data_IF_632327640314
#
_entry.id   IF_632327640314
#
_cell.length_a   1.000
_cell.length_b   1.000
_cell.length_c   1.000
_cell.angle_alpha   90.00
_cell.angle_beta   90.00
_cell.angle_gamma   90.00
#
_symmetry.space_group_name_H-M   'P 1'
#
loop_
_entity.id
_entity.type
_entity.pdbx_description
1 polymer ?
#
# COMPACT_ATOMS: atom_id res chain seq x y z
N UNK A 1 -24.04 -24.93 14.71
CA UNK A 1 -22.67 -24.60 14.98
C UNK A 1 -21.64 -24.72 14.03
N UNK A 2 -21.32 -26.08 13.19
CA UNK A 2 -20.60 -26.57 12.49
C UNK A 2 -20.52 -25.98 10.84
N UNK A 3 -21.80 -26.27 10.99
CA UNK A 3 -22.38 -25.57 9.12
C UNK A 3 -21.84 -23.94 9.31
N UNK A 4 -22.51 -23.22 10.14
CA UNK A 4 -22.02 -21.74 9.92
C UNK A 4 -20.84 -21.80 9.83
N UNK A 5 -19.78 -22.25 10.65
CA UNK A 5 -18.46 -21.94 10.61
C UNK A 5 -17.77 -22.58 9.32
N UNK A 6 -18.12 -23.81 8.63
CA UNK A 6 -18.04 -23.59 7.48
C UNK A 6 -18.41 -22.90 6.13
N UNK A 7 -19.91 -22.66 5.91
CA UNK A 7 -19.92 -21.42 4.94
C UNK A 7 -19.49 -20.31 5.33
N UNK A 8 -19.10 -20.02 6.59
CA UNK A 8 -17.86 -18.55 6.58
C UNK A 8 -16.76 -18.64 6.01
N UNK A 9 -16.43 -20.01 6.23
CA UNK A 9 -14.70 -20.36 5.36
C UNK A 9 -14.51 -20.20 3.98
N UNK A 10 -15.79 -20.90 3.41
CA UNK A 10 -16.07 -20.83 2.13
C UNK A 10 -16.37 -19.96 1.13
N UNK A 11 -16.88 -18.82 1.63
CA UNK A 11 -16.92 -17.67 1.59
C UNK A 11 -15.86 -16.35 1.37
N UNK A 12 -15.06 -16.46 2.26
CA UNK A 12 -13.82 -16.35 2.10
C UNK A 12 -12.44 -16.85 1.60
N UNK A 13 -12.62 -18.13 1.37
CA UNK A 13 -11.64 -18.95 0.06
C UNK A 13 -12.72 -18.31 -1.33
N UNK A 14 -13.67 -18.13 -1.52
CA UNK A 14 -14.57 -18.05 -3.01
C UNK A 14 -13.79 -16.52 -3.20
N UNK A 15 -13.97 -15.22 -1.88
CA UNK A 15 -13.54 -14.32 -2.33
C UNK A 15 -12.50 -13.54 -2.41
N UNK A 16 -11.13 -14.64 -1.94
CA UNK A 16 -10.04 -14.25 -1.70
C UNK A 16 -9.64 -14.81 -3.59
N UNK A 17 -10.19 -15.98 -4.10
CA UNK A 17 -9.51 -16.55 -5.25
C UNK A 17 -10.61 -15.41 -6.53
N UNK A 18 -11.98 -14.90 -6.06
CA UNK A 18 -12.41 -13.87 -6.86
C UNK A 18 -11.64 -12.74 -7.40
N UNK A 19 -11.08 -12.08 -5.73
CA UNK A 19 -9.75 -11.31 -5.68
C UNK A 19 -8.64 -11.29 -6.49
N UNK A 20 -8.18 -12.62 -6.02
CA UNK A 20 -7.01 -13.38 -7.06
C UNK A 20 -7.19 -13.14 -8.09
N UNK A 21 -8.47 -13.85 -9.00
CA UNK A 21 -8.58 -13.73 -10.19
C UNK A 21 -8.48 -12.36 -10.91
N UNK A 22 -9.55 -11.17 -10.42
CA UNK A 22 -8.97 -9.94 -10.76
C UNK A 22 -7.79 -9.53 -11.07
N UNK A 23 -6.60 -9.44 -9.80
CA UNK A 23 -5.65 -8.78 -9.92
C UNK A 23 -4.68 -9.89 -11.17
N UNK A 24 -4.54 -10.96 -11.05
CA UNK A 24 -4.06 -11.70 -12.11
C UNK A 24 -4.57 -11.23 -13.51
N UNK A 25 -6.16 -10.75 -13.93
CA UNK A 25 -6.26 -10.51 -15.24
C UNK A 25 -5.57 -8.95 -15.59
N UNK A 26 -5.64 -7.98 -14.50
CA UNK A 26 -5.12 -6.97 -14.21
C UNK A 26 -3.80 -7.01 -15.25
N UNK A 27 -2.77 -7.68 -13.94
CA UNK A 27 -1.38 -7.94 -14.77
C UNK A 27 -1.19 -8.47 -15.76
N UNK A 28 -1.75 -9.96 -16.53
CA UNK A 28 -1.45 -10.37 -17.57
C UNK A 28 -2.36 -10.05 -19.12
N UNK A 29 -3.54 -8.89 -18.83
CA UNK A 29 -3.79 -8.50 -20.06
C UNK A 29 -4.10 -6.91 -19.91
N UNK A 30 -4.15 -6.59 -18.63
CA UNK A 30 -4.22 -5.09 -18.60
C UNK A 30 -3.55 -4.15 -18.93
N UNK A 31 -2.18 -4.53 -19.76
CA UNK A 31 -1.37 -3.71 -20.44
C UNK A 31 -2.12 -3.00 -22.05
N UNK A 32 -1.27 -1.98 -22.01
CA UNK A 32 -2.13 -1.43 -23.49
C UNK A 32 -1.96 -1.83 -24.85
N UNK A 33 -1.76 -3.19 -25.23
CA UNK A 33 -1.38 -3.95 -26.04
C UNK A 33 -2.28 -3.61 -27.05
N UNK A 34 -2.32 -3.20 -28.50
CA UNK A 34 -3.01 -3.31 -29.71
C UNK A 34 -4.34 -4.59 -29.65
N UNK A 35 -3.79 -5.59 -29.15
CA UNK A 35 -4.74 -7.49 -29.17
C UNK A 35 -5.31 -7.77 -28.26
N UNK A 36 -5.57 -6.93 -27.33
CA UNK A 36 -6.11 -6.72 -26.03
C UNK A 36 -6.46 -5.37 -25.38
N UNK A 37 -6.45 -4.26 -26.13
CA UNK A 37 -6.87 -2.70 -25.85
C UNK A 37 -8.36 -2.77 -25.00
N UNK A 38 -9.03 -3.51 -25.54
CA UNK A 38 -10.96 -3.44 -24.88
C UNK A 38 -10.94 -4.07 -23.88
N UNK A 39 -10.39 -5.18 -24.07
CA UNK A 39 -10.51 -6.47 -22.70
C UNK A 39 -9.74 -6.30 -21.75
N UNK A 40 -8.56 -5.77 -21.95
CA UNK A 40 -7.38 -5.47 -20.55
C UNK A 40 -8.07 -4.23 -20.17
N UNK A 41 -8.77 -3.20 -20.72
CA UNK A 41 -9.24 -1.83 -20.00
C UNK A 41 -10.37 -2.01 -19.59
N UNK A 42 -10.96 -3.37 -19.52
CA UNK A 42 -11.65 -4.11 -18.39
C UNK A 42 -11.56 -4.42 -17.15
N UNK A 43 -10.49 -5.29 -17.39
CA UNK A 43 -9.83 -6.06 -16.14
C UNK A 43 -8.64 -4.75 -15.51
N UNK A 44 -8.31 -3.91 -15.87
CA UNK A 44 -7.27 -2.79 -15.24
C UNK A 44 -8.81 -2.16 -14.74
N UNK A 45 -9.86 -1.78 -15.07
CA UNK A 45 -10.79 -0.68 -14.22
C UNK A 45 -11.10 -2.09 -13.29
N UNK A 46 -11.68 -3.38 -13.37
CA UNK A 46 -12.14 -3.87 -12.47
C UNK A 46 -11.14 -4.47 -11.41
N UNK A 47 -9.82 -3.99 -11.50
CA UNK A 47 -8.78 -4.26 -10.57
C UNK A 47 -8.72 -2.76 -9.73
N UNK A 48 -8.86 -1.67 -10.46
CA UNK A 48 -8.74 -0.01 -9.51
C UNK A 48 -9.89 -0.72 -8.79
N UNK A 49 -10.87 -1.18 -8.79
CA UNK A 49 -12.62 -0.50 -7.77
C UNK A 49 -12.35 -1.59 -7.08
N UNK A 50 -11.23 -2.72 -7.37
CA UNK A 50 -11.63 -4.05 -5.81
C UNK A 50 -10.64 -3.52 -5.08
N UNK A 51 -9.52 -2.45 -5.71
CA UNK A 51 -8.45 -2.52 -4.60
C UNK A 51 -8.57 -0.61 -4.54
N UNK A 52 -9.74 -0.27 -4.72
CA UNK A 52 -10.06 1.06 -4.43
C UNK A 52 -10.01 1.95 -2.67
N UNK A 53 -10.51 0.63 -2.15
CA UNK A 53 -10.59 1.14 -0.71
C UNK A 53 -9.31 0.25 0.47
N UNK A 54 -8.90 -0.65 -0.27
CA UNK A 54 -7.99 -1.07 0.33
C UNK A 54 -6.41 -0.66 0.28
N UNK A 55 -6.35 0.05 -1.23
CA UNK A 55 -5.27 0.99 -0.52
C UNK A 55 -5.07 2.37 -0.55
N UNK A 56 -6.43 2.79 -0.32
CA UNK A 56 -6.79 4.19 0.75
C UNK A 56 -6.19 3.80 2.33
N UNK A 57 -6.84 2.34 2.70
CA UNK A 57 -6.63 2.32 3.68
C UNK A 57 -5.26 1.72 4.41
N UNK A 58 -4.45 0.97 3.12
CA UNK A 58 -3.70 0.68 3.32
C UNK A 58 -2.29 2.16 3.58
N UNK A 59 -2.48 2.97 2.51
CA UNK A 59 -1.72 4.47 2.84
C UNK A 59 -1.66 4.93 4.16
N UNK A 60 -3.53 5.23 4.71
CA UNK A 60 -3.52 5.33 6.18
C UNK A 60 -2.65 4.57 7.09
N UNK A 61 -2.61 3.58 7.19
CA UNK A 61 -2.08 2.40 7.87
C UNK A 61 -0.49 2.77 7.62
N UNK A 62 -0.51 3.18 6.81
CA UNK A 62 1.27 2.44 6.52
C UNK A 62 1.78 4.25 7.11
N UNK A 63 1.43 5.40 7.57
CA UNK A 63 1.46 7.02 7.31
C UNK A 63 1.27 6.37 9.46
N UNK A 64 0.52 5.93 9.88
CA UNK A 64 0.49 5.11 11.33
C UNK A 64 1.85 4.48 12.04
N UNK A 65 1.74 3.72 10.68
CA UNK A 65 3.11 2.38 10.92
C UNK A 65 4.21 3.39 10.90
N UNK A 66 4.37 4.63 10.40
CA UNK A 66 6.20 5.38 10.29
C UNK A 66 5.98 6.07 11.81
N UNK A 67 4.56 6.54 12.36
CA UNK A 67 4.48 7.30 13.82
C UNK A 67 5.07 6.05 15.02
N UNK A 68 4.57 4.68 14.36
CA UNK A 68 4.75 3.89 15.61
C UNK A 68 6.50 3.24 15.39
N UNK A 69 7.03 3.26 14.16
CA UNK A 69 8.61 3.35 14.31
C UNK A 69 9.45 4.50 14.28
N UNK A 70 8.51 5.47 14.36
CA UNK A 70 9.06 6.76 14.98
C UNK A 70 9.30 6.80 15.94
N UNK A 71 8.42 6.57 16.73
CA UNK A 71 8.09 6.46 18.76
C UNK A 71 9.52 5.69 19.20
N UNK A 72 9.39 4.41 18.70
CA UNK A 72 10.39 3.46 18.54
C UNK A 72 11.66 3.46 18.72
N UNK A 73 12.17 4.33 17.37
CA UNK A 73 13.40 4.94 17.40
C UNK A 73 13.62 5.96 18.53
N UNK A 74 12.53 6.50 18.75
CA UNK A 74 12.85 7.58 20.13
C UNK A 74 12.79 6.98 21.20
N UNK A 75 12.25 5.97 21.51
CA UNK A 75 12.77 4.78 22.78
C UNK A 75 13.70 4.33 23.05
N UNK A 76 14.39 4.34 21.97
CA UNK A 76 15.64 3.55 21.98
C UNK A 76 16.99 4.79 21.68
N UNK A 77 16.60 6.00 21.78
CA UNK A 77 17.51 7.40 22.59
C UNK A 77 17.87 8.14 21.04
N UNK A 78 17.22 7.40 20.44
CA UNK A 78 17.38 8.84 18.75
C UNK A 78 16.93 10.03 18.90
N UNK A 79 16.91 11.25 18.65
CA UNK A 79 16.58 12.22 18.69
C UNK A 79 15.46 12.36 17.45
N UNK A 80 14.76 13.13 18.07
CA UNK A 80 13.66 13.62 16.22
C UNK A 80 14.56 13.83 15.01
N UNK A 81 15.35 14.73 15.20
CA UNK A 81 15.94 14.87 14.01
C UNK A 81 17.08 13.46 13.65
N UNK A 82 17.26 13.10 13.94
CA UNK A 82 18.26 11.65 13.62
C UNK A 82 17.22 10.78 13.33
N UNK A 83 15.90 10.67 13.61
CA UNK A 83 14.62 9.49 12.96
C UNK A 83 14.91 9.71 11.79
N UNK A 84 15.02 7.99 11.21
CA UNK A 84 14.94 8.00 9.93
C UNK A 84 13.32 8.11 8.83
N UNK A 85 12.25 8.26 10.10
CA UNK A 85 10.96 7.78 10.20
C UNK A 85 10.24 9.37 10.71
N UNK A 86 9.10 9.70 9.83
CA UNK A 86 8.67 11.00 10.30
C UNK A 86 7.21 10.33 9.62
N UNK A 87 6.60 10.39 10.77
CA UNK A 87 4.63 10.48 10.60
C UNK A 87 4.20 11.63 9.77
N UNK A 88 4.86 13.10 10.55
CA UNK A 88 4.22 14.53 10.10
C UNK A 88 4.80 14.30 7.94
N UNK A 89 5.28 14.23 8.00
CA UNK A 89 5.72 13.85 6.64
C UNK A 89 5.55 13.07 5.76
N UNK A 90 5.14 12.07 6.03
CA UNK A 90 4.21 10.80 5.61
C UNK A 90 2.87 11.36 5.43
N UNK A 91 1.86 11.56 6.66
CA UNK A 91 1.07 12.59 6.16
C UNK A 91 0.84 13.06 5.10
N UNK A 92 2.04 14.31 4.90
CA UNK A 92 1.70 15.50 3.93
C UNK A 92 1.72 15.00 2.52
N UNK A 93 2.96 14.25 2.58
CA UNK A 93 3.65 13.50 0.93
C UNK A 93 2.16 12.47 0.97
N UNK A 94 1.09 11.64 1.36
CA UNK A 94 0.32 10.49 1.42
C UNK A 94 -0.65 11.87 0.85
N UNK A 95 -0.67 12.71 1.17
CA UNK A 95 -1.89 13.86 0.89
C UNK A 95 -1.63 14.54 -0.18
N UNK A 96 -0.62 15.13 -0.64
CA UNK A 96 -0.08 15.83 -2.08
C UNK A 96 -0.07 14.27 -2.80
N UNK A 97 0.90 13.59 -3.06
CA UNK A 97 1.31 12.79 -3.76
C UNK A 97 0.29 11.61 -4.52
N UNK A 98 -0.42 11.20 -3.82
CA UNK A 98 -1.15 9.72 -3.55
C UNK A 98 -2.04 9.84 -4.78
N UNK A 99 -1.93 10.74 -5.22
CA UNK A 99 -2.85 10.49 -7.20
C UNK A 99 -2.16 10.88 -8.13
N UNK A 100 -0.78 10.87 -7.82
CA UNK A 100 0.43 11.10 -9.06
C UNK A 100 0.76 10.14 -10.13
N UNK A 101 0.05 8.77 -9.53
CA UNK A 101 0.49 7.44 -10.48
C UNK A 101 -0.85 7.25 -11.38
N UNK A 102 -0.47 6.70 -12.79
CA UNK A 102 -1.24 6.43 -13.34
C UNK A 102 -2.67 5.76 -13.32
N UNK A 103 -2.39 4.42 -12.07
CA UNK A 103 -3.58 3.91 -11.85
C UNK A 103 -3.74 4.77 -10.05
N UNK A 104 -5.10 4.82 -9.95
CA UNK A 104 -5.32 6.15 -8.72
C UNK A 104 -4.81 4.77 -7.26
N UNK A 105 -4.92 3.88 -7.38
CA UNK A 105 -4.29 2.69 -6.33
C UNK A 105 -3.12 2.62 -5.75
N UNK A 106 -1.98 3.08 -6.75
CA UNK A 106 -0.56 2.52 -6.99
C UNK A 106 0.36 3.74 -5.88
N UNK A 107 0.14 5.00 -5.79
CA UNK A 107 0.21 5.66 -5.08
C UNK A 107 0.39 6.29 -3.72
N UNK A 108 -0.65 5.38 -3.25
CA UNK A 108 -1.71 5.15 -2.06
C UNK A 108 -0.25 5.30 -0.64
N UNK A 109 0.18 3.88 -1.20
CA UNK A 109 1.25 3.15 -0.16
C UNK A 109 2.51 3.57 -0.30
N UNK A 110 2.92 3.89 -1.78
CA UNK A 110 4.43 4.67 -2.17
C UNK A 110 4.57 5.88 -2.05
N UNK A 111 3.42 7.05 -1.91
CA UNK A 111 3.70 8.07 -1.41
C UNK A 111 3.44 8.28 0.37
N UNK A 112 3.02 7.31 1.00
CA UNK A 112 3.37 6.99 2.44
C UNK A 112 4.53 6.97 3.05
N UNK A 113 5.48 5.82 2.39
CA UNK A 113 6.18 5.53 2.38
C UNK A 113 7.74 6.10 2.32
N UNK A 114 7.63 6.74 0.93
CA UNK A 114 8.54 7.95 0.06
C UNK A 114 8.41 9.17 1.37
N UNK A 115 7.39 9.69 1.82
CA UNK A 115 7.11 10.31 2.97
C UNK A 115 7.69 10.13 4.32
N UNK A 116 7.38 9.16 4.67
CA UNK A 116 8.11 8.43 6.10
C UNK A 116 9.53 8.34 6.24
N UNK A 117 9.98 7.98 5.14
CA UNK A 117 11.36 7.96 4.94
C UNK A 117 12.22 8.86 4.23
N UNK A 118 11.83 10.12 3.91
CA UNK A 118 11.82 11.57 3.90
C UNK A 118 12.93 11.24 2.65
N UNK A 119 12.11 10.47 1.21
CA UNK A 119 12.90 10.03 0.23
C UNK A 119 12.22 10.75 -1.14
N UNK A 120 12.79 10.79 -2.30
CA UNK A 120 11.69 11.12 -3.24
C UNK A 120 11.96 9.37 -4.18
N UNK A 121 11.32 9.33 -4.40
CA UNK A 121 10.78 8.13 -5.83
C UNK A 121 10.00 8.45 -6.22
N UNK A 122 10.30 7.51 -7.75
CA UNK A 122 9.40 7.47 -9.08
C UNK A 122 10.53 8.65 -9.67
N UNK A 123 10.14 9.03 -10.62
CA UNK A 123 10.47 9.82 -11.80
C UNK A 123 11.19 9.23 -13.24
N UNK A 124 11.78 10.45 -14.02
CA UNK A 124 12.39 10.07 -15.27
C UNK A 124 12.86 8.51 -15.43
N UNK A 125 12.72 7.61 -15.76
CA UNK A 125 13.32 6.39 -16.57
C UNK A 125 13.55 5.96 -17.75
N UNK A 126 14.84 5.04 -18.23
CA UNK A 126 14.94 4.65 -19.19
C UNK A 126 14.35 2.84 -19.35
N UNK A 127 13.18 3.16 -19.83
CA UNK A 127 12.41 1.82 -20.76
C UNK A 127 12.44 1.25 -21.78
N UNK A 128 13.66 -0.07 -22.33
CA UNK A 128 13.83 -0.01 -23.57
C UNK A 128 14.50 0.74 -24.40
N UNK A 129 15.33 1.31 -23.96
CA UNK A 129 15.73 2.94 -24.50
C UNK A 129 15.22 3.99 -24.70
N UNK A 130 13.77 4.16 -23.86
CA UNK A 130 13.29 5.20 -24.49
C UNK A 130 12.57 6.02 -22.58
N UNK A 131 13.22 7.74 -22.62
CA UNK A 131 12.89 8.06 -21.58
C UNK A 131 11.89 8.24 -21.66
N UNK A 132 11.10 7.80 -20.40
CA UNK A 132 9.68 7.53 -20.09
C UNK A 132 9.60 8.95 -18.78
N UNK A 133 9.32 9.56 -18.96
CA UNK A 133 8.93 10.73 -17.97
C UNK A 133 7.61 10.63 -16.65
N UNK A 134 8.14 10.40 -15.63
CA UNK A 134 7.19 9.61 -14.31
C UNK A 134 7.43 10.86 -13.42
N UNK A 135 5.92 11.04 -12.99
CA UNK A 135 5.64 12.21 -11.71
C UNK A 135 6.63 11.65 -10.49
N UNK A 136 7.26 12.87 -9.41
CA UNK A 136 8.00 12.39 -8.42
C UNK A 136 7.26 12.34 -7.11
N UNK A 137 7.13 11.18 -6.56
CA UNK A 137 6.71 11.02 -5.30
C UNK A 137 7.27 11.26 -4.58
N UNK A 138 7.52 12.06 -3.01
CA UNK A 138 7.98 12.54 -2.10
C UNK A 138 8.70 13.78 -2.90
N UNK A 139 9.70 14.31 -1.51
CA UNK A 139 10.72 15.25 -1.15
C UNK A 139 11.95 14.54 -1.27
N UNK A 140 12.58 15.05 -1.86
CA UNK A 140 14.52 14.54 -1.61
C UNK A 140 14.79 15.60 -0.62
N UNK A 141 14.66 15.04 0.60
CA UNK A 141 14.92 15.57 2.01
C UNK A 141 16.30 15.03 2.63
N UNK A 142 16.65 13.76 1.92
CA UNK A 142 18.01 12.68 1.87
C UNK A 142 18.15 12.06 1.08
N UNK A 143 19.05 12.04 0.43
CA UNK A 143 19.74 10.33 -0.72
C UNK A 143 19.04 8.86 0.03
N UNK A 144 18.45 8.37 -1.27
CA UNK A 144 18.42 6.84 -1.28
C UNK A 144 19.36 6.08 -0.96
N UNK A 145 19.07 5.37 0.19
CA UNK A 145 20.34 4.75 0.69
C UNK A 145 19.82 2.85 0.85
N UNK A 146 21.01 1.92 0.42
CA UNK A 146 20.68 0.86 0.44
C UNK A 146 19.67 0.11 1.71
N UNK A 147 19.92 0.91 2.70
CA UNK A 147 19.46 0.64 4.29
C UNK A 147 17.85 0.77 3.94
N UNK A 148 17.53 1.90 2.96
CA UNK A 148 16.26 2.00 2.93
C UNK A 148 14.75 0.99 2.41
N UNK A 149 15.80 -0.05 1.89
CA UNK A 149 14.74 -1.19 1.80
C UNK A 149 14.56 -2.04 2.81
N UNK A 150 15.74 -1.91 3.65
CA UNK A 150 15.17 -2.81 4.76
C UNK A 150 14.06 -1.94 5.60
N UNK A 151 14.42 -0.42 5.89
CA UNK A 151 13.33 0.43 6.24
C UNK A 151 12.09 0.96 5.88
N UNK A 152 12.01 0.25 4.61
CA UNK A 152 10.24 0.44 3.73
C UNK A 152 10.10 -0.95 4.32
N UNK A 153 10.42 -1.94 4.34
CA UNK A 153 9.93 -3.23 5.00
C UNK A 153 9.92 -3.40 6.09
N UNK A 154 10.46 -2.53 7.21
CA UNK A 154 9.96 -2.75 8.43
C UNK A 154 8.50 -1.44 9.02
N UNK A 155 8.33 -0.65 7.96
CA UNK A 155 7.09 -0.08 7.48
C UNK A 155 6.00 -1.33 6.96
N UNK A 156 5.79 -2.27 6.39
CA UNK A 156 5.40 -2.89 5.33
C UNK A 156 4.75 -4.06 6.88
N UNK A 157 6.16 -4.38 7.34
CA UNK A 157 5.69 -5.59 8.84
C UNK A 157 4.61 -4.96 9.59
N UNK A 158 4.65 -3.58 9.86
CA UNK A 158 4.59 -2.57 11.33
C UNK A 158 3.02 -2.45 10.71
N UNK A 159 2.64 -2.16 8.83
CA UNK A 159 1.46 -2.08 8.74
C UNK A 159 0.59 -3.54 8.62
N UNK A 160 1.20 -4.71 8.26
CA UNK A 160 0.53 -5.81 8.04
C UNK A 160 0.06 -6.42 9.72
N UNK A 161 0.95 -6.11 10.96
CA UNK A 161 0.83 -6.26 11.85
C UNK A 161 -0.59 -5.82 12.27
N UNK A 162 -0.70 -3.89 12.36
CA UNK A 162 -1.54 -3.36 12.25
C UNK A 162 -3.40 -3.58 11.69
N UNK A 163 -3.42 -4.53 10.65
CA UNK A 163 -4.33 -4.60 9.56
C UNK A 163 -4.39 -5.61 10.65
N UNK A 164 -3.69 -7.14 10.74
CA UNK A 164 -4.35 -8.37 11.79
C UNK A 164 -4.89 -7.75 12.78
N UNK A 165 -3.98 -6.98 13.79
CA UNK A 165 -5.04 -6.60 15.16
C UNK A 165 -6.38 -6.22 14.72
N UNK A 166 -6.63 -5.20 13.67
CA UNK A 166 -7.59 -4.75 13.55
C UNK A 166 -8.66 -5.70 13.35
N UNK A 167 -8.35 -6.67 12.27
CA UNK A 167 -9.51 -7.93 11.40
C UNK A 167 -9.64 -8.63 13.11
N UNK A 168 -8.35 -8.95 13.43
CA UNK A 168 -9.00 -10.13 14.82
C UNK A 168 -9.87 -9.13 15.94
N UNK A 169 -9.87 -7.53 16.12
CA UNK A 169 -10.98 -6.66 16.98
C UNK A 169 -12.02 -7.20 16.19
N UNK A 170 -12.69 -6.78 14.93
CA UNK A 170 -13.60 -6.75 14.31
C UNK A 170 -14.17 -8.05 14.37
N UNK A 171 -13.59 -9.16 13.97
CA UNK A 171 -14.11 -10.34 14.03
C UNK A 171 -14.48 -10.57 15.68
N UNK A 172 -13.68 -10.56 16.75
CA UNK A 172 -14.31 -10.76 18.25
C UNK A 172 -15.53 -9.86 18.50
N UNK A 173 -15.53 -8.51 18.11
CA UNK A 173 -16.62 -7.55 17.94
C UNK A 173 -17.81 -8.20 17.60
N UNK A 174 -17.96 -8.69 16.62
CA UNK A 174 -19.20 -9.55 15.48
C UNK A 174 -19.12 -10.87 16.33
N UNK A 175 -18.22 -11.34 16.54
CA UNK A 175 -18.65 -12.87 17.40
C UNK A 175 -19.38 -12.51 19.13
N UNK A 176 -19.00 -11.14 19.39
CA UNK A 176 -19.56 -10.78 20.63
C UNK A 176 -21.21 -9.98 20.32
N UNK A 177 -21.18 -9.95 19.55
CA UNK A 177 -22.58 -9.45 19.10
C UNK A 177 -23.60 -10.18 18.63
N UNK A 178 -23.29 -11.32 18.29
CA UNK A 178 -24.21 -12.63 17.27
C UNK A 178 -23.91 -13.87 18.26
N UNK A 179 -23.28 -13.87 19.41
CA UNK A 179 -23.45 -14.39 20.44
C UNK A 179 -24.18 -14.20 21.36
#
# INVERSE_FOLDING_TARGET
>A
EISECLVGSEMCIRDSFVYKAVNTMDSMIGYKNDKYLHFGRFAAKMDDVVNFIPARAGGCLMVAAAGIAQLAEKCMGRNKDLSHYSMGNAWKIFLRDRMKHSSPNSAQTESACAGALKVSLSGDNYYFGRLVHKPQIGDSIRELEIEDIKRSNILLYITAFIVIIIVLIIRSAVMCYFC
#
